data_IF_691089956729
#
_entry.id   IF_691089956729
#
_cell.length_a   1.000
_cell.length_b   1.000
_cell.length_c   1.000
_cell.angle_alpha   90.00
_cell.angle_beta   90.00
_cell.angle_gamma   90.00
#
_symmetry.space_group_name_H-M   'P 1'
#
loop_
_entity.id
_entity.type
_entity.pdbx_description
1 polymer ?
#
# COMPACT_ATOMS: atom_id res chain seq x y z
N UNK A 1 6.50 -60.63 10.36
CA UNK A 1 8.35 -60.90 10.53
C UNK A 1 8.83 -59.90 9.97
N UNK A 2 9.66 -59.58 10.73
CA UNK A 2 10.85 -58.12 10.45
C UNK A 2 10.84 -56.86 10.04
N UNK A 3 10.40 -56.21 11.20
CA UNK A 3 10.74 -55.16 11.74
C UNK A 3 11.66 -54.51 12.60
N UNK A 4 12.81 -55.13 11.45
CA UNK A 4 14.03 -54.38 12.02
C UNK A 4 15.03 -54.11 11.28
N UNK A 5 14.39 -54.01 9.79
CA UNK A 5 15.01 -52.79 8.42
C UNK A 5 15.16 -51.35 8.18
N UNK A 6 14.38 -50.53 9.82
CA UNK A 6 13.82 -49.49 9.84
C UNK A 6 14.79 -48.79 10.74
N UNK A 7 15.05 -49.17 11.12
CA UNK A 7 16.03 -48.84 13.15
C UNK A 7 17.17 -48.32 12.54
N UNK A 8 17.78 -48.97 11.48
CA UNK A 8 18.92 -48.67 10.76
C UNK A 8 19.07 -47.33 10.12
N UNK A 9 17.53 -47.81 9.17
CA UNK A 9 17.87 -45.95 8.02
C UNK A 9 17.39 -44.60 9.39
N UNK A 10 16.49 -45.27 10.11
CA UNK A 10 16.04 -43.87 10.88
C UNK A 10 17.55 -43.06 11.59
N UNK A 11 18.64 -44.18 12.37
CA UNK A 11 20.06 -43.53 12.76
C UNK A 11 20.77 -42.69 11.81
N UNK A 12 20.38 -43.59 10.55
CA UNK A 12 21.43 -42.69 9.52
C UNK A 12 20.37 -41.49 9.18
N UNK A 13 19.28 -41.51 8.87
CA UNK A 13 18.99 -40.26 9.10
C UNK A 13 19.40 -39.13 10.21
N UNK A 14 18.97 -39.38 11.11
CA UNK A 14 19.60 -38.39 12.15
C UNK A 14 20.91 -38.32 12.23
N UNK A 15 22.24 -38.82 11.65
CA UNK A 15 23.37 -38.68 11.14
C UNK A 15 23.26 -37.48 10.62
N UNK A 16 22.31 -37.64 9.40
CA UNK A 16 22.51 -37.15 8.03
C UNK A 16 21.77 -34.99 8.47
N UNK A 17 20.89 -35.28 9.31
CA UNK A 17 20.69 -34.13 9.79
C UNK A 17 21.46 -33.19 10.70
N UNK A 18 22.63 -34.01 11.90
CA UNK A 18 23.38 -33.02 12.20
C UNK A 18 24.12 -33.07 11.78
N UNK A 19 24.50 -33.39 10.59
CA UNK A 19 25.98 -32.86 9.87
C UNK A 19 25.21 -31.75 9.28
N UNK A 20 23.89 -31.30 8.46
CA UNK A 20 23.69 -30.16 8.20
C UNK A 20 23.40 -28.98 8.78
N UNK A 21 23.10 -29.36 10.40
CA UNK A 21 23.37 -28.62 11.27
C UNK A 21 25.03 -28.12 11.64
N UNK A 22 25.91 -28.68 11.70
CA UNK A 22 27.21 -28.63 12.08
C UNK A 22 27.92 -27.48 11.21
N UNK A 23 27.33 -27.07 9.87
CA UNK A 23 27.96 -26.27 8.62
C UNK A 23 26.97 -24.81 8.79
N UNK A 24 25.90 -24.35 9.67
CA UNK A 24 25.17 -23.80 9.51
C UNK A 24 25.56 -22.44 10.55
N UNK A 25 26.03 -22.33 10.98
CA UNK A 25 26.63 -20.95 11.64
C UNK A 25 26.92 -19.89 10.36
N UNK A 26 26.45 -19.71 9.70
CA UNK A 26 26.88 -18.19 8.71
C UNK A 26 25.28 -17.82 9.08
N UNK A 27 25.51 -16.51 9.09
CA UNK A 27 24.08 -15.13 9.62
C UNK A 27 22.86 -15.52 8.88
N UNK A 28 22.23 -16.46 9.75
CA UNK A 28 20.42 -16.40 8.89
C UNK A 28 20.21 -15.39 8.22
N UNK A 29 20.41 -15.98 6.59
CA UNK A 29 19.84 -15.77 5.78
C UNK A 29 18.40 -16.10 5.91
N UNK A 30 17.49 -14.77 5.74
CA UNK A 30 16.03 -15.47 5.65
C UNK A 30 15.69 -15.89 3.92
N UNK A 31 14.90 -16.74 3.81
CA UNK A 31 15.15 -16.71 2.29
C UNK A 31 13.50 -16.09 1.83
N UNK A 32 13.94 -15.08 1.31
CA UNK A 32 12.55 -14.13 1.30
C UNK A 32 12.81 -12.44 1.09
N UNK A 33 14.33 -12.37 1.79
CA UNK A 33 14.34 -10.81 2.16
C UNK A 33 15.37 -10.74 0.45
N UNK A 34 15.16 -10.42 -0.48
CA UNK A 34 15.26 -9.58 -1.57
C UNK A 34 15.72 -8.25 -0.55
N UNK A 35 16.48 -7.83 -0.16
CA UNK A 35 17.13 -6.56 0.47
C UNK A 35 17.49 -5.95 -1.38
N UNK A 36 16.05 -5.86 -2.12
CA UNK A 36 16.43 -4.92 -3.07
C UNK A 36 16.76 -3.40 -2.71
N UNK A 37 18.01 -3.01 -2.64
CA UNK A 37 18.09 -1.61 -2.67
C UNK A 37 17.30 -0.63 -3.56
N UNK A 38 16.39 -0.33 -3.19
CA UNK A 38 15.26 0.84 -3.57
C UNK A 38 16.12 1.84 -3.45
N UNK A 39 17.51 2.05 -4.45
CA UNK A 39 17.74 3.24 -4.71
C UNK A 39 17.28 3.63 -6.25
N UNK A 40 15.50 3.09 -6.17
CA UNK A 40 14.76 3.93 -6.75
C UNK A 40 15.11 5.81 -6.70
N UNK A 41 15.43 6.14 -7.70
CA UNK A 41 15.02 7.70 -8.15
C UNK A 41 13.92 7.86 -7.06
N UNK A 42 14.43 9.03 -6.23
CA UNK A 42 13.25 9.25 -5.45
C UNK A 42 12.70 10.48 -6.53
N UNK A 43 11.35 10.01 -7.23
CA UNK A 43 10.62 10.49 -8.40
C UNK A 43 10.79 11.96 -7.66
N UNK A 44 11.79 12.87 -8.65
CA UNK A 44 11.20 14.46 -8.39
C UNK A 44 10.25 14.85 -8.48
N UNK A 45 8.77 14.33 -8.97
CA UNK A 45 7.66 14.91 -8.74
C UNK A 45 7.69 15.86 -7.31
N UNK A 46 7.54 16.89 -7.77
CA UNK A 46 7.90 17.93 -6.70
C UNK A 46 6.81 17.67 -6.07
N UNK A 47 6.44 17.54 -4.31
CA UNK A 47 5.57 17.63 -3.58
C UNK A 47 4.23 18.47 -4.26
N UNK A 48 4.76 19.92 -4.73
CA UNK A 48 3.34 20.53 -5.54
C UNK A 48 2.81 19.89 -6.38
N UNK A 49 3.93 19.05 -7.56
CA UNK A 49 2.93 18.60 -8.61
C UNK A 49 2.15 17.20 -7.82
N UNK A 50 2.17 16.79 -6.49
CA UNK A 50 1.72 15.68 -6.00
C UNK A 50 0.54 16.41 -5.63
N UNK A 51 0.69 17.35 -4.65
CA UNK A 51 -0.29 18.25 -4.42
C UNK A 51 -1.60 18.50 -5.61
N UNK A 52 -0.94 19.01 -6.47
CA UNK A 52 -1.63 19.57 -7.40
C UNK A 52 -2.66 18.04 -8.32
N UNK A 53 -2.19 17.34 -8.83
CA UNK A 53 -2.62 15.46 -8.93
C UNK A 53 -3.66 14.86 -8.16
N UNK A 54 -3.35 15.53 -6.52
CA UNK A 54 -4.27 15.10 -5.32
C UNK A 54 -5.65 15.99 -5.88
N UNK A 55 -5.97 17.32 -5.67
CA UNK A 55 -6.84 18.43 -5.93
C UNK A 55 -7.47 18.19 -7.22
N UNK A 56 -6.39 17.36 -8.46
CA UNK A 56 -7.02 17.35 -9.63
C UNK A 56 -7.99 16.40 -9.34
N UNK A 57 -7.55 15.07 -9.31
CA UNK A 57 -8.15 13.73 -8.46
C UNK A 57 -9.64 13.93 -7.75
N UNK A 58 -9.84 14.78 -6.65
CA UNK A 58 -10.53 15.13 -6.27
C UNK A 58 -11.52 16.19 -7.04
N UNK A 59 -11.18 16.74 -7.75
CA UNK A 59 -12.34 17.61 -8.46
C UNK A 59 -12.75 16.70 -9.53
N UNK A 60 -12.00 15.80 -10.16
CA UNK A 60 -12.35 14.84 -11.12
C UNK A 60 -13.25 13.62 -10.61
N UNK A 61 -13.33 13.33 -9.09
CA UNK A 61 -14.29 12.43 -8.66
C UNK A 61 -15.65 13.42 -8.20
N UNK A 62 -15.52 14.38 -7.78
CA UNK A 62 -16.83 15.22 -7.40
C UNK A 62 -17.67 15.33 -8.88
N UNK A 63 -17.39 15.61 -9.79
CA UNK A 63 -17.64 15.93 -11.36
C UNK A 63 -17.87 14.96 -11.66
N UNK A 64 -17.43 13.51 -11.42
CA UNK A 64 -18.38 12.27 -11.93
C UNK A 64 -18.91 11.77 -10.83
N UNK A 65 -19.26 12.01 -9.94
CA UNK A 65 -20.02 11.54 -8.79
C UNK A 65 -21.86 12.75 -9.34
N UNK A 66 -21.12 13.84 -9.29
CA UNK A 66 -22.19 14.68 -9.97
C UNK A 66 -22.96 14.28 -11.40
N UNK A 67 -22.07 13.92 -12.35
CA UNK A 67 -22.57 13.40 -13.28
C UNK A 67 -23.32 11.91 -13.63
N UNK A 68 -22.51 11.04 -12.35
CA UNK A 68 -23.60 10.07 -12.42
C UNK A 68 -25.19 10.07 -11.77
N UNK A 69 -25.32 10.82 -10.83
CA UNK A 69 -26.43 11.26 -10.28
C UNK A 69 -27.40 11.81 -11.11
N UNK A 70 -26.94 12.94 -12.13
CA UNK A 70 -27.38 13.51 -13.10
C UNK A 70 -28.03 12.66 -14.19
N UNK A 71 -27.31 11.70 -14.32
CA UNK A 71 -27.46 10.53 -15.08
C UNK A 71 -28.90 9.60 -14.76
N UNK A 72 -28.42 9.38 -13.49
CA UNK A 72 -29.56 8.62 -12.73
C UNK A 72 -31.11 9.33 -12.67
N UNK A 73 -30.91 10.66 -12.26
CA UNK A 73 -32.16 11.39 -12.46
C UNK A 73 -32.70 11.78 -13.65
N UNK A 74 -32.02 11.47 -15.13
CA UNK A 74 -32.98 11.21 -16.22
C UNK A 74 -33.29 9.91 -16.31
N UNK A 75 -32.78 9.13 -15.65
CA UNK A 75 -33.55 7.63 -15.72
C UNK A 75 -32.46 6.56 -17.03
N UNK A 76 -31.17 7.27 -16.72
CA UNK A 76 -30.26 6.44 -17.92
C UNK A 76 -30.43 5.48 -16.99
N UNK A 77 -30.21 4.26 -17.97
CA UNK A 77 -30.92 2.49 -17.52
C UNK A 77 -29.13 1.97 -17.39
N UNK A 78 -28.21 2.90 -17.44
CA UNK A 78 -26.76 2.18 -17.19
C UNK A 78 -26.31 2.61 -16.03
N UNK A 79 -26.79 3.54 -15.17
CA UNK A 79 -25.99 4.08 -14.21
C UNK A 79 -27.18 3.49 -12.60
N UNK A 80 -26.63 2.81 -12.24
CA UNK A 80 -27.50 2.17 -10.88
C UNK A 80 -27.42 3.29 -9.40
N UNK A 81 -28.43 3.19 -8.66
CA UNK A 81 -28.39 4.03 -7.30
C UNK A 81 -27.31 3.39 -6.56
N UNK A 82 -26.79 2.04 -6.56
CA UNK A 82 -25.41 2.23 -5.68
C UNK A 82 -24.17 2.50 -5.93
N UNK A 83 -24.37 3.07 -7.02
CA UNK A 83 -23.31 2.93 -8.38
C UNK A 83 -23.00 4.29 -7.90
N UNK A 84 -24.33 5.24 -8.10
CA UNK A 84 -23.96 6.67 -7.59
C UNK A 84 -23.97 7.31 -6.27
N UNK A 85 -24.11 6.20 -5.31
CA UNK A 85 -23.76 6.60 -4.19
C UNK A 85 -22.30 6.13 -3.40
N UNK A 86 -22.07 5.05 -4.29
CA UNK A 86 -20.41 4.94 -3.48
C UNK A 86 -19.95 5.91 -4.40
N UNK A 87 -19.81 6.62 -5.56
CA UNK A 87 -19.25 7.37 -6.08
C UNK A 87 -19.34 8.75 -5.45
N UNK A 88 -20.17 9.22 -4.81
CA UNK A 88 -20.69 10.45 -3.60
C UNK A 88 -19.92 9.92 -2.66
N UNK A 89 -19.59 8.70 -2.39
CA UNK A 89 -19.07 8.73 -0.68
C UNK A 89 -17.21 8.39 -1.09
N UNK A 90 -17.06 8.35 -2.63
CA UNK A 90 -15.81 8.30 -3.13
C UNK A 90 -15.15 9.90 -2.78
N UNK A 91 -16.20 10.60 -3.39
CA UNK A 91 -15.56 11.89 -3.69
C UNK A 91 -15.06 12.43 -2.24
N UNK A 92 -16.66 12.51 -1.13
CA UNK A 92 -16.91 12.98 -0.12
C UNK A 92 -15.46 12.89 0.88
N UNK A 93 -15.51 11.13 0.70
CA UNK A 93 -13.93 10.82 1.60
C UNK A 93 -12.63 11.08 1.18
N UNK A 94 -12.54 11.93 -0.48
CA UNK A 94 -11.48 11.78 -0.82
C UNK A 94 -11.08 13.69 -0.66
N UNK A 95 -12.32 14.31 -0.48
CA UNK A 95 -12.31 15.92 0.11
C UNK A 95 -11.91 16.08 1.47
N UNK A 96 -12.29 15.39 2.06
CA UNK A 96 -12.17 15.12 3.67
C UNK A 96 -10.85 14.97 3.62
N UNK A 97 -10.10 13.90 2.98
CA UNK A 97 -8.97 13.54 3.39
C UNK A 97 -7.98 14.60 2.90
N UNK A 98 -8.27 15.66 1.59
CA UNK A 98 -7.42 16.27 1.25
C UNK A 98 -7.17 17.70 2.35
N UNK A 99 -8.66 17.95 2.73
CA UNK A 99 -8.98 19.14 3.52
C UNK A 99 -7.70 18.55 4.69
N UNK A 100 -7.48 18.12 5.33
CA UNK A 100 -6.36 16.92 6.21
C UNK A 100 -5.24 17.73 6.19
N UNK A 101 -4.95 16.66 4.44
CA UNK A 101 -3.07 17.32 3.71
C UNK A 101 -3.20 19.12 3.94
N UNK A 102 -4.17 19.62 3.63
CA UNK A 102 -4.30 21.31 3.24
C UNK A 102 -4.15 22.17 4.72
N UNK A 103 -4.50 21.37 5.83
CA UNK A 103 -4.75 22.11 7.05
C UNK A 103 -2.58 21.63 7.20
N UNK A 104 -2.53 20.53 7.27
CA UNK A 104 -0.72 19.76 7.56
C UNK A 104 0.00 21.01 7.29
N UNK A 105 -0.33 20.97 5.77
CA UNK A 105 0.53 21.90 4.86
C UNK A 105 0.73 23.44 5.18
N UNK A 106 -0.62 23.92 5.60
CA UNK A 106 -0.36 25.37 6.35
C UNK A 106 -0.05 25.34 7.74
N UNK A 107 -0.10 24.20 8.54
CA UNK A 107 0.71 24.02 9.92
C UNK A 107 2.18 24.26 9.64
N UNK A 108 2.86 23.04 8.64
CA UNK A 108 3.88 23.13 8.28
C UNK A 108 4.86 24.93 7.79
N UNK A 109 4.11 24.92 7.20
CA UNK A 109 4.35 26.50 6.59
C UNK A 109 4.34 27.71 7.63
N UNK A 110 3.20 27.58 8.81
CA UNK A 110 3.46 28.03 10.06
C UNK A 110 4.50 28.10 10.97
N UNK A 111 4.80 26.80 10.88
CA UNK A 111 5.72 26.07 11.92
C UNK A 111 7.20 26.27 11.50
N UNK A 112 7.27 26.65 10.16
CA UNK A 112 9.12 27.01 9.45
C UNK A 112 8.88 28.48 10.02
N UNK A 113 7.87 29.08 10.29
CA UNK A 113 7.94 30.55 10.29
C UNK A 113 7.89 30.85 11.75
N UNK A 114 7.35 29.93 12.75
CA UNK A 114 7.45 29.99 13.51
C UNK A 114 8.94 29.61 14.35
N UNK A 115 9.71 28.89 13.35
CA UNK A 115 11.12 28.79 13.93
C UNK A 115 12.05 30.16 13.88
N UNK A 116 12.64 30.17 15.07
CA UNK A 116 13.74 31.44 15.25
C UNK A 116 14.86 30.89 14.80
N UNK A 117 15.36 31.96 13.84
CA UNK A 117 16.80 32.10 13.04
C UNK A 117 18.13 31.63 14.08
#
# INVERSE_FOLDING_TARGET
MVDRADINSVLMQMRAIQAQAQQGVGPVQLPGQETQTVAGSVDRTGFGELLKNAVDQVNDLQTDAKKMATSYEQGDPTVDLPQVMVSIQKASVSFDAMTQVRNRLVTAYEDIMKMPI
#
